data_IF_643906498941
#
_entry.id   IF_643906498941
#
_cell.length_a   1.000
_cell.length_b   1.000
_cell.length_c   1.000
_cell.angle_alpha   90.00
_cell.angle_beta   90.00
_cell.angle_gamma   90.00
#
_symmetry.space_group_name_H-M   'P 1'
#
loop_
_entity.id
_entity.type
_entity.pdbx_description
1 polymer ?
#
# COMPACT_ATOMS: atom_id res chain seq x y z
N UNK A 1 -0.40 12.64 4.28
CA UNK A 1 -0.81 12.09 2.53
C UNK A 1 0.20 13.44 2.33
N UNK A 2 0.34 13.16 0.67
CA UNK A 2 1.62 14.67 -0.06
C UNK A 2 0.52 15.13 -0.92
N UNK A 3 0.98 16.38 -0.71
CA UNK A 3 0.24 17.99 -1.91
C UNK A 3 1.26 18.68 -1.62
N UNK A 4 0.72 19.64 -2.71
CA UNK A 4 1.80 21.03 -3.06
C UNK A 4 1.88 22.03 -1.63
N UNK A 5 2.24 22.69 -1.52
CA UNK A 5 2.78 23.75 -0.58
C UNK A 5 1.76 24.62 -0.67
N UNK A 6 1.04 25.20 -1.91
CA UNK A 6 0.17 25.93 -2.20
C UNK A 6 -1.47 25.35 -1.76
N UNK A 7 -1.49 23.95 -2.22
CA UNK A 7 -2.47 23.64 -1.94
C UNK A 7 -2.94 23.39 -0.42
N UNK A 8 -2.17 23.00 0.06
CA UNK A 8 -2.04 22.99 1.59
C UNK A 8 -2.48 24.62 2.20
N UNK A 9 -1.82 25.61 2.01
CA UNK A 9 -1.77 27.08 2.40
C UNK A 9 -3.32 26.85 2.45
N UNK A 10 -3.61 26.95 1.32
CA UNK A 10 -5.43 27.31 0.52
C UNK A 10 -6.31 26.70 1.66
N UNK A 11 -6.39 25.18 1.43
CA UNK A 11 -6.91 24.31 1.95
C UNK A 11 -7.15 25.13 3.65
N UNK A 12 -5.77 25.19 4.56
CA UNK A 12 -5.85 25.98 5.63
C UNK A 12 -7.22 27.04 5.44
N UNK A 13 -7.02 27.84 4.72
CA UNK A 13 -8.19 28.93 4.91
C UNK A 13 -9.75 28.78 4.71
N UNK A 14 -10.18 27.37 4.09
CA UNK A 14 -11.52 27.15 4.17
C UNK A 14 -11.58 26.37 5.35
N UNK A 15 -13.02 26.39 5.41
CA UNK A 15 -14.03 25.59 6.41
C UNK A 15 -14.37 24.17 5.74
N UNK A 16 -14.58 23.42 6.42
CA UNK A 16 -15.23 21.95 5.72
C UNK A 16 -14.02 21.01 4.78
N UNK A 17 -13.24 21.53 4.42
CA UNK A 17 -12.37 20.10 3.61
C UNK A 17 -12.23 19.25 3.98
N UNK A 18 -12.59 18.27 3.42
CA UNK A 18 -12.58 16.70 3.30
C UNK A 18 -11.50 16.08 3.60
N UNK A 19 -10.74 16.39 2.13
CA UNK A 19 -9.44 15.80 1.87
C UNK A 19 -8.85 16.75 1.22
N UNK A 20 -7.18 16.45 1.45
CA UNK A 20 -6.17 17.12 0.78
C UNK A 20 -4.70 16.37 0.24
N UNK A 21 -4.86 16.31 -1.19
CA UNK A 21 -3.73 15.83 -1.70
C UNK A 21 -3.92 13.95 -1.51
N UNK A 22 -2.85 13.73 -1.52
CA UNK A 22 -2.41 11.99 -2.15
C UNK A 22 -2.67 11.13 -0.53
N UNK A 23 -3.61 10.09 -0.28
CA UNK A 23 -2.41 9.35 0.29
C UNK A 23 -1.38 7.96 0.43
N UNK A 24 -0.11 8.43 0.73
CA UNK A 24 0.54 7.90 0.64
C UNK A 24 0.85 6.64 1.57
N UNK A 25 1.35 7.39 2.78
CA UNK A 25 1.66 6.72 3.75
C UNK A 25 1.02 7.08 4.95
N UNK A 26 0.73 5.59 5.97
CA UNK A 26 0.36 5.63 6.89
C UNK A 26 1.81 5.41 8.27
N UNK A 27 1.65 5.61 9.00
CA UNK A 27 2.60 5.10 10.02
C UNK A 27 2.18 4.50 11.49
N UNK A 28 2.38 3.29 11.54
CA UNK A 28 1.73 2.67 12.58
C UNK A 28 2.42 2.01 13.49
N UNK A 29 2.95 2.52 14.85
CA UNK A 29 3.81 1.82 15.99
C UNK A 29 5.38 1.54 15.32
N UNK A 30 5.06 3.07 15.13
CA UNK A 30 7.13 2.91 14.00
C UNK A 30 6.84 2.24 12.54
N UNK A 31 6.02 1.25 12.09
CA UNK A 31 5.95 1.10 10.89
C UNK A 31 5.56 1.63 10.03
N UNK A 32 6.12 1.85 8.54
CA UNK A 32 5.45 2.12 7.65
C UNK A 32 4.57 1.87 6.40
N UNK A 33 3.63 1.79 6.20
CA UNK A 33 2.33 0.74 5.19
C UNK A 33 1.71 2.26 4.09
N UNK A 34 2.34 1.73 2.74
CA UNK A 34 2.39 2.71 1.81
C UNK A 34 0.56 2.47 1.17
N UNK A 35 -0.07 2.93 0.74
CA UNK A 35 -1.07 3.14 -0.36
C UNK A 35 -0.44 2.36 -1.27
N UNK A 36 -1.73 2.03 -2.10
CA UNK A 36 -1.29 1.96 -4.41
C UNK A 36 -0.26 3.14 -4.39
N UNK A 37 -0.80 4.15 -4.53
CA UNK A 37 -0.02 5.06 -4.96
C UNK A 37 0.67 5.87 -4.62
N UNK A 38 1.09 5.72 -3.23
CA UNK A 38 2.14 5.75 -2.68
C UNK A 38 3.21 4.92 -2.43
N UNK A 39 3.33 3.78 -2.76
CA UNK A 39 3.99 2.96 -3.39
C UNK A 39 4.57 2.99 -4.71
N UNK A 40 3.70 3.56 -5.79
CA UNK A 40 4.20 3.84 -6.76
C UNK A 40 4.99 5.27 -7.05
N UNK A 41 4.28 6.05 -6.09
CA UNK A 41 5.29 7.16 -6.06
C UNK A 41 7.15 7.09 -5.42
N UNK A 42 6.74 6.02 -4.98
CA UNK A 42 8.27 5.54 -4.32
C UNK A 42 9.15 4.49 -5.82
N UNK A 43 8.31 4.40 -6.68
CA UNK A 43 8.72 3.61 -8.25
C UNK A 43 10.25 3.13 -8.35
N UNK A 44 10.86 1.87 -7.97
CA UNK A 44 12.34 1.84 -8.23
C UNK A 44 12.82 2.45 -6.40
N UNK A 45 12.55 3.11 -6.01
CA UNK A 45 13.09 3.18 -4.35
C UNK A 45 12.99 2.23 -3.17
N UNK A 46 12.04 1.96 -3.20
CA UNK A 46 11.66 0.35 -2.37
C UNK A 46 12.30 -0.62 -2.42
N UNK A 47 13.62 -0.48 -1.90
CA UNK A 47 14.49 -1.96 -2.25
C UNK A 47 14.71 -3.01 -1.02
N UNK A 48 13.84 -2.53 0.09
CA UNK A 48 13.33 -3.15 1.22
C UNK A 48 12.47 -4.28 1.35
N UNK A 49 11.85 -5.13 1.86
CA UNK A 49 10.58 -5.86 1.86
C UNK A 49 9.80 -5.79 0.38
N UNK A 50 10.43 -5.77 -0.11
CA UNK A 50 9.79 -6.16 -1.63
C UNK A 50 9.26 -7.61 -1.70
N UNK A 51 8.12 -7.66 -2.24
CA UNK A 51 7.74 -9.16 -3.01
C UNK A 51 7.18 -8.67 -4.01
N UNK A 52 7.59 -9.94 -5.37
CA UNK A 52 7.26 -9.79 -6.34
C UNK A 52 6.23 -11.26 -6.47
N UNK A 53 5.62 -10.45 -7.07
CA UNK A 53 4.20 -11.57 -7.26
C UNK A 53 4.05 -11.98 -8.69
N UNK A 54 3.33 -13.23 -9.25
CA UNK A 54 2.82 -13.33 -10.36
C UNK A 54 1.74 -12.39 -10.94
N UNK A 55 0.99 -12.68 -12.05
CA UNK A 55 -0.42 -12.46 -12.26
C UNK A 55 -1.61 -12.47 -11.63
N UNK A 56 -1.26 -14.08 -11.36
CA UNK A 56 -1.95 -14.73 -10.41
C UNK A 56 -2.31 -13.94 -8.95
N UNK A 57 -1.07 -13.85 -8.44
CA UNK A 57 -1.46 -13.51 -7.46
C UNK A 57 -1.46 -12.06 -6.90
N UNK A 58 -1.15 -11.09 -8.12
CA UNK A 58 -1.30 -10.18 -7.88
C UNK A 58 -2.78 -9.67 -8.13
N UNK A 59 -3.71 -10.46 -8.76
CA UNK A 59 -5.10 -10.23 -8.99
C UNK A 59 -5.88 -10.55 -7.61
N UNK A 60 -4.92 -11.88 -6.89
CA UNK A 60 -5.56 -12.27 -5.64
C UNK A 60 -5.35 -11.39 -4.40
N UNK A 61 -4.01 -10.81 -4.51
CA UNK A 61 -3.75 -9.55 -3.29
C UNK A 61 -4.76 -8.27 -3.60
N UNK A 62 -5.19 -7.94 -5.50
CA UNK A 62 -5.80 -7.29 -5.65
C UNK A 62 -7.66 -7.38 -4.94
N UNK A 63 -7.74 -8.58 -4.96
CA UNK A 63 -9.47 -8.99 -4.40
C UNK A 63 -9.25 -8.84 -2.55
N UNK A 64 -8.16 -8.52 -1.84
CA UNK A 64 -7.51 -8.75 -0.57
C UNK A 64 -7.32 -10.03 -0.13
N UNK A 65 -7.13 -10.97 -1.16
CA UNK A 65 -7.07 -12.18 -0.44
C UNK A 65 -5.49 -12.67 -0.18
N UNK A 66 -5.54 -13.41 0.98
CA UNK A 66 -4.23 -13.48 2.03
C UNK A 66 -2.94 -14.51 0.61
N UNK A 67 -2.13 -14.55 0.87
CA UNK A 67 -0.82 -14.85 -0.28
C UNK A 67 -0.25 -15.47 0.63
N UNK A 68 0.66 -16.78 0.79
CA UNK A 68 1.88 -17.36 1.22
C UNK A 68 2.69 -16.47 1.80
N UNK A 69 3.24 -16.59 2.84
CA UNK A 69 4.25 -15.37 2.91
C UNK A 69 5.66 -16.32 2.42
N UNK A 70 6.47 -16.07 1.39
CA UNK A 70 7.86 -16.51 1.26
C UNK A 70 8.69 -16.61 2.80
N UNK A 71 9.48 -17.31 3.17
CA UNK A 71 10.04 -18.14 3.65
C UNK A 71 11.04 -17.27 4.50
N UNK A 72 11.25 -16.28 5.21
CA UNK A 72 12.17 -15.08 5.53
C UNK A 72 12.16 -13.68 5.49
N UNK A 73 10.57 -13.22 5.20
CA UNK A 73 10.24 -11.95 5.72
C UNK A 73 10.25 -11.73 7.32
N UNK A 74 11.07 -11.25 7.53
CA UNK A 74 10.82 -10.45 9.26
C UNK A 74 10.31 -9.42 9.45
N UNK A 75 9.72 -8.33 8.06
CA UNK A 75 9.35 -7.40 8.84
C UNK A 75 8.21 -7.42 8.87
N UNK A 76 7.28 -6.75 9.44
CA UNK A 76 5.70 -6.61 9.92
C UNK A 76 4.63 -6.10 8.81
N UNK A 77 5.36 -5.35 7.53
CA UNK A 77 5.27 -5.40 6.28
C UNK A 77 5.69 -5.34 5.43
N UNK A 78 5.38 -5.60 4.33
CA UNK A 78 6.10 -5.26 2.82
C UNK A 78 5.05 -4.74 1.71
N UNK A 79 5.76 -4.51 0.62
CA UNK A 79 4.98 -3.76 -0.26
C UNK A 79 4.63 -5.27 -1.62
N UNK A 80 4.04 -5.58 -2.36
CA UNK A 80 3.73 -6.01 -3.15
C UNK A 80 4.34 -5.14 -4.84
N UNK A 81 4.87 -6.03 -5.20
CA UNK A 81 4.77 -5.33 -7.03
C UNK A 81 4.40 -6.44 -7.82
N UNK A 82 4.08 -6.19 -9.41
CA UNK A 82 3.82 -7.57 -9.99
C UNK A 82 4.51 -6.17 -11.00
N UNK A 83 5.64 -7.09 -11.89
CA UNK A 83 5.98 -6.07 -13.08
C UNK A 83 6.98 -4.86 -12.71
N UNK A 84 6.16 -4.13 -13.37
CA UNK A 84 6.32 -2.28 -12.87
C UNK A 84 5.30 -1.81 -12.30
N UNK A 85 4.46 -2.58 -11.75
CA UNK A 85 2.79 -1.77 -10.85
C UNK A 85 3.40 -2.11 -9.20
N UNK A 86 3.55 -1.46 -8.23
CA UNK A 86 3.62 -1.41 -6.73
C UNK A 86 1.87 -1.67 -6.78
N UNK A 87 1.68 -2.47 -5.83
CA UNK A 87 0.19 -2.67 -5.69
C UNK A 87 0.16 -2.45 -3.82
N UNK A 88 0.89 -1.53 -3.22
CA UNK A 88 0.77 -1.39 -2.02
C UNK A 88 1.20 -2.05 -1.13
N UNK A 89 1.00 -1.61 0.48
CA UNK A 89 1.46 -2.36 1.36
C UNK A 89 0.53 -3.87 2.04
N UNK A 90 1.01 -4.85 2.52
CA UNK A 90 0.25 -5.93 3.14
C UNK A 90 1.07 -6.03 4.51
N UNK A 91 0.63 -6.87 5.24
CA UNK A 91 0.99 -7.00 6.72
C UNK A 91 0.71 -8.67 6.78
N UNK A 92 2.29 -8.57 7.09
CA UNK A 92 2.86 -10.28 7.59
C UNK A 92 2.24 -10.54 8.39
N UNK A 93 1.92 -11.72 8.92
CA UNK A 93 0.83 -12.46 10.16
C UNK A 93 1.58 -13.22 10.27
N UNK A 94 1.44 -14.08 11.86
CA UNK A 94 1.94 -15.30 12.26
C UNK A 94 1.83 -16.62 11.64
N UNK A 95 0.39 -16.31 11.37
CA UNK A 95 -0.15 -17.66 10.39
C UNK A 95 0.68 -17.89 9.22
N UNK A 96 2.20 -17.08 8.88
CA UNK A 96 2.74 -17.61 7.45
C UNK A 96 2.41 -17.24 6.48
N UNK A 97 0.90 -15.57 6.40
CA UNK A 97 0.43 -15.33 5.49
C UNK A 97 0.51 -13.68 5.51
N UNK A 98 0.32 -13.29 3.84
CA UNK A 98 0.61 -11.91 4.20
C UNK A 98 -0.75 -11.74 3.87
N UNK A 99 -1.35 -10.14 4.12
CA UNK A 99 -2.69 -9.74 4.24
C UNK A 99 -2.40 -8.49 3.76
N UNK A 100 -3.18 -8.48 2.39
CA UNK A 100 -3.47 -7.01 1.52
C UNK A 100 -3.64 -5.84 2.46
N UNK A 101 -3.04 -4.86 2.31
CA UNK A 101 -3.39 -3.47 2.56
C UNK A 101 -4.18 -2.29 1.81
N UNK A 102 -5.36 -3.45 1.00
CA UNK A 102 -6.14 -2.72 -0.41
C UNK A 102 -7.54 -2.18 0.41
N UNK A 103 -7.78 -1.06 -0.05
CA UNK A 103 -9.18 -0.50 0.14
C UNK A 103 -10.22 -1.29 -0.46
N UNK A 104 -11.51 -1.25 0.34
CA UNK A 104 -12.32 -1.84 0.43
C UNK A 104 -13.09 -1.63 -1.01
N UNK A 105 -12.90 -0.46 -1.48
CA UNK A 105 -13.72 0.22 -2.51
C UNK A 105 -12.87 0.04 -3.65
N UNK A 106 -11.37 -0.08 -3.78
CA UNK A 106 -10.28 -0.38 -4.44
C UNK A 106 -10.30 -2.21 -4.78
N UNK A 107 -10.71 -3.08 -4.10
CA UNK A 107 -10.60 -4.28 -4.22
C UNK A 107 -11.75 -4.93 -5.41
N UNK A 108 -10.63 -5.89 -6.27
CA UNK A 108 -11.79 -6.58 -7.28
C UNK A 108 -12.83 -7.19 -6.67
N UNK A 109 -14.25 -7.26 -7.05
CA UNK A 109 -15.10 -7.33 -6.51
C UNK A 109 -14.91 -9.27 -6.88
N UNK A 110 -15.40 -10.21 -5.83
CA UNK A 110 -15.71 -11.88 -6.23
C UNK A 110 -16.65 -11.94 -7.03
N UNK A 111 -16.89 -12.47 -8.10
CA UNK A 111 -18.03 -12.52 -8.92
C UNK A 111 -19.41 -13.86 -8.39
#
# INVERSE_FOLDING_TARGET
RATSREAFEVAGRLRKVQQIGLYVIKVVKGDVILSIEGSQLLDGRIVKNLIELSDEEAEEWMKAAPIPCPEKIKSRYVVARCGNLYLGSGRVSRDGRIYPQVAKWRRIPEE
#
